data_IF_181588914651
#
_entry.id   IF_181588914651
#
_cell.length_a   1.000
_cell.length_b   1.000
_cell.length_c   1.000
_cell.angle_alpha   90.00
_cell.angle_beta   90.00
_cell.angle_gamma   90.00
#
_symmetry.space_group_name_H-M   'P 1'
#
loop_
_entity.id
_entity.type
_entity.pdbx_description
1 polymer ?
#
# COMPACT_ATOMS: atom_id res chain seq x y z
N UNK A 1 -18.09 74.21 -27.05
CA UNK A 1 -18.75 73.19 -27.44
C UNK A 1 -18.11 71.59 -27.29
N UNK A 2 -18.59 70.73 -26.50
CA UNK A 2 -18.15 69.57 -25.96
C UNK A 2 -18.75 68.82 -27.21
N UNK A 3 -18.06 67.83 -28.11
CA UNK A 3 -18.20 67.15 -28.81
C UNK A 3 -18.33 65.60 -28.30
N UNK A 4 -19.08 64.61 -27.95
CA UNK A 4 -18.82 63.69 -27.05
C UNK A 4 -18.62 62.66 -28.36
N UNK A 5 -18.10 62.04 -28.33
CA UNK A 5 -17.17 61.02 -29.03
C UNK A 5 -18.00 60.04 -29.15
N UNK A 6 -19.16 59.67 -29.66
CA UNK A 6 -19.90 58.40 -29.33
C UNK A 6 -19.67 57.14 -29.85
N UNK A 7 -17.99 57.67 -30.62
CA UNK A 7 -17.78 56.60 -31.31
C UNK A 7 -16.87 55.32 -30.08
N UNK A 8 -16.47 55.81 -29.26
CA UNK A 8 -15.79 54.73 -27.53
C UNK A 8 -16.47 54.16 -26.91
N UNK A 9 -18.07 54.73 -27.30
CA UNK A 9 -18.86 53.22 -25.93
C UNK A 9 -19.42 52.19 -26.78
N UNK A 10 -19.27 52.31 -28.06
CA UNK A 10 -19.30 51.00 -29.06
C UNK A 10 -18.43 49.86 -28.86
N UNK A 11 -17.20 50.10 -28.60
CA UNK A 11 -16.32 49.34 -28.75
C UNK A 11 -16.19 48.37 -27.68
N UNK A 12 -16.54 49.23 -26.38
CA UNK A 12 -16.30 48.74 -25.27
C UNK A 12 -17.16 47.76 -24.86
N UNK A 13 -18.31 47.38 -25.28
CA UNK A 13 -19.67 46.46 -25.15
C UNK A 13 -19.11 45.56 -26.01
N UNK A 14 -18.21 45.70 -27.28
CA UNK A 14 -18.14 44.57 -28.25
C UNK A 14 -16.98 43.42 -27.55
N UNK A 15 -16.55 43.77 -27.00
CA UNK A 15 -15.04 42.90 -26.20
C UNK A 15 -15.34 42.40 -24.56
N UNK A 16 -16.39 42.66 -24.72
CA UNK A 16 -17.22 42.02 -23.35
C UNK A 16 -18.14 41.09 -23.53
N UNK A 17 -18.60 40.81 -25.03
CA UNK A 17 -19.42 39.85 -25.37
C UNK A 17 -18.87 38.69 -26.20
N UNK A 18 -17.69 38.83 -26.72
CA UNK A 18 -16.23 38.62 -27.16
C UNK A 18 -15.98 37.28 -26.04
N UNK A 19 -15.65 38.16 -24.97
CA UNK A 19 -14.52 37.45 -23.60
C UNK A 19 -15.70 36.11 -22.94
N UNK A 20 -17.03 36.87 -23.14
CA UNK A 20 -18.06 35.69 -22.28
C UNK A 20 -18.28 34.40 -22.88
N UNK A 21 -18.53 34.98 -24.39
CA UNK A 21 -18.47 33.26 -25.27
C UNK A 21 -17.34 32.79 -25.74
N UNK A 22 -16.02 33.04 -25.28
CA UNK A 22 -14.52 32.31 -25.50
C UNK A 22 -14.94 31.44 -23.76
N UNK A 23 -14.88 32.11 -22.80
CA UNK A 23 -15.41 31.46 -21.33
C UNK A 23 -16.24 30.33 -21.97
N UNK A 24 -17.39 30.35 -21.93
CA UNK A 24 -18.43 29.47 -22.06
C UNK A 24 -17.79 28.11 -23.04
N UNK A 25 -17.08 28.38 -24.07
CA UNK A 25 -16.31 27.34 -24.88
C UNK A 25 -15.18 26.44 -23.96
N UNK A 26 -14.87 27.30 -23.27
CA UNK A 26 -13.35 26.53 -22.36
C UNK A 26 -13.88 25.29 -21.17
N UNK A 27 -14.91 25.95 -21.25
CA UNK A 27 -16.13 24.43 -20.39
C UNK A 27 -16.62 23.59 -20.91
N UNK A 28 -16.67 23.24 -22.25
CA UNK A 28 -17.20 22.20 -22.66
C UNK A 28 -16.70 21.21 -22.53
N UNK A 29 -15.30 21.45 -22.86
CA UNK A 29 -13.76 20.70 -22.91
C UNK A 29 -13.34 20.03 -22.16
N UNK A 30 -14.52 19.76 -21.04
CA UNK A 30 -13.99 18.73 -19.65
C UNK A 30 -13.40 17.08 -20.97
N UNK A 31 -11.98 16.54 -20.61
CA UNK A 31 -12.25 15.32 -21.05
C UNK A 31 -12.88 14.89 -20.12
N UNK A 32 -13.87 13.48 -20.94
CA UNK A 32 -14.68 12.91 -20.41
C UNK A 32 -14.07 12.30 -19.51
N UNK A 33 -13.83 11.62 -18.25
CA UNK A 33 -13.09 11.10 -17.46
C UNK A 33 -13.02 9.65 -18.12
N UNK A 34 -12.33 9.46 -18.48
CA UNK A 34 -12.39 7.76 -19.01
C UNK A 34 -12.42 7.09 -17.56
N UNK A 35 -13.72 6.08 -17.71
CA UNK A 35 -14.17 5.13 -16.97
C UNK A 35 -12.58 4.23 -16.50
N UNK A 36 -12.14 4.70 -15.05
CA UNK A 36 -11.37 4.12 -14.26
C UNK A 36 -11.81 2.51 -14.68
N UNK A 37 -10.79 1.84 -15.58
CA UNK A 37 -10.83 0.78 -15.97
C UNK A 37 -10.32 -0.06 -14.71
N UNK A 38 -11.43 -1.00 -13.62
CA UNK A 38 -11.23 -1.56 -12.83
C UNK A 38 -10.36 -2.54 -13.15
N UNK A 39 -8.78 -1.94 -12.79
CA UNK A 39 -8.10 -3.34 -13.28
C UNK A 39 -8.20 -4.39 -12.11
N UNK A 40 -8.57 -5.32 -12.47
CA UNK A 40 -8.56 -6.86 -12.12
C UNK A 40 -7.01 -7.15 -11.19
N UNK A 41 -7.47 -7.40 -9.93
CA UNK A 41 -6.10 -7.61 -9.26
C UNK A 41 -5.53 -8.57 -9.34
N UNK A 42 -4.59 -8.72 -9.65
CA UNK A 42 -2.82 -9.60 -9.65
C UNK A 42 -2.73 -10.80 -8.94
N UNK A 43 -2.67 -11.96 -8.97
CA UNK A 43 -2.58 -12.90 -7.94
C UNK A 43 -0.71 -12.63 -7.53
N UNK A 44 -0.65 -12.78 -6.68
CA UNK A 44 0.81 -12.84 -6.43
C UNK A 44 1.08 -13.89 -5.54
N UNK A 45 1.98 -15.02 -6.65
CA UNK A 45 2.28 -16.30 -5.61
C UNK A 45 3.95 -16.31 -5.77
N UNK A 46 4.34 -17.20 -4.76
CA UNK A 46 5.66 -17.30 -4.51
C UNK A 46 5.92 -18.41 -3.54
N UNK A 47 7.22 -19.39 -4.22
CA UNK A 47 7.48 -20.46 -3.59
C UNK A 47 8.14 -20.53 -2.36
N UNK A 48 8.77 -19.33 -1.57
CA UNK A 48 9.26 -18.71 -0.44
C UNK A 48 8.81 -17.25 -0.39
N UNK A 49 8.98 -16.82 1.03
CA UNK A 49 9.16 -15.63 1.40
C UNK A 49 9.72 -15.41 2.23
N UNK A 50 10.73 -14.17 2.17
CA UNK A 50 12.07 -13.36 2.41
C UNK A 50 11.21 -12.34 3.91
N UNK A 51 11.65 -12.21 4.79
CA UNK A 51 11.22 -11.34 5.64
C UNK A 51 12.57 -10.41 5.44
N UNK A 52 12.47 -9.61 4.81
CA UNK A 52 13.17 -8.18 4.82
C UNK A 52 13.46 -7.33 6.04
N UNK A 53 12.26 -6.72 6.47
CA UNK A 53 11.65 -6.18 7.76
C UNK A 53 11.25 -6.83 8.84
N UNK A 54 11.79 -6.75 9.90
CA UNK A 54 10.38 -6.98 10.89
C UNK A 54 10.82 -6.33 12.02
N UNK A 55 9.45 -5.37 12.31
CA UNK A 55 9.79 -4.43 13.52
C UNK A 55 8.82 -5.41 14.77
N UNK A 56 9.49 -5.80 15.66
CA UNK A 56 8.60 -6.22 16.68
C UNK A 56 8.81 -5.18 18.28
N UNK A 57 8.65 -3.86 17.41
CA UNK A 57 9.06 -2.53 19.02
C UNK A 57 10.27 -2.21 19.18
N UNK A 58 10.37 -1.30 19.94
CA UNK A 58 11.69 -0.77 20.53
C UNK A 58 12.53 -1.96 21.49
N UNK A 59 11.91 -2.75 22.24
CA UNK A 59 12.18 -3.82 23.27
C UNK A 59 12.28 -5.33 22.38
N UNK A 60 11.63 -5.38 21.29
CA UNK A 60 11.31 -6.46 20.70
C UNK A 60 10.32 -7.56 21.61
N UNK A 61 9.39 -6.30 22.13
CA UNK A 61 7.70 -7.01 22.85
C UNK A 61 6.85 -6.66 22.16
N UNK A 62 6.79 -6.69 21.02
CA UNK A 62 5.58 -6.42 20.51
C UNK A 62 4.74 -7.92 20.13
N UNK A 63 3.86 -7.94 20.74
CA UNK A 63 2.73 -9.30 20.58
C UNK A 63 1.51 -8.64 19.85
N UNK A 64 1.32 -6.93 19.85
CA UNK A 64 -0.13 -6.90 18.76
C UNK A 64 0.28 -5.90 17.84
N UNK A 65 -0.28 -5.58 16.77
CA UNK A 65 0.04 -4.63 15.82
C UNK A 65 1.60 -4.41 15.05
N UNK A 66 2.16 -5.86 15.37
CA UNK A 66 3.58 -6.14 15.00
C UNK A 66 3.36 -5.61 13.03
N UNK A 67 4.85 -5.08 12.78
CA UNK A 67 4.80 -4.72 11.70
C UNK A 67 5.73 -5.72 10.80
N UNK A 68 5.83 -6.02 9.65
CA UNK A 68 6.91 -7.00 9.08
C UNK A 68 6.74 -6.77 7.08
N UNK A 69 7.62 -6.69 6.16
CA UNK A 69 8.05 -6.40 4.97
C UNK A 69 8.51 -7.54 4.44
N UNK A 70 8.01 -8.32 3.83
CA UNK A 70 8.54 -9.86 2.91
C UNK A 70 8.50 -9.19 1.57
N UNK A 71 9.43 -10.34 1.20
CA UNK A 71 9.79 -9.78 -0.21
C UNK A 71 9.53 -11.54 -0.90
N UNK A 72 8.78 -11.58 -2.15
CA UNK A 72 8.95 -13.35 -2.95
C UNK A 72 10.03 -13.69 -3.34
N UNK A 73 10.10 -14.62 -3.47
CA UNK A 73 11.34 -15.57 -3.88
C UNK A 73 12.35 -14.79 -5.12
N UNK A 74 11.68 -14.19 -6.21
CA UNK A 74 12.98 -13.24 -7.27
C UNK A 74 13.00 -11.81 -6.55
N UNK A 75 12.49 -11.83 -5.47
CA UNK A 75 12.21 -10.19 -5.30
C UNK A 75 11.45 -8.67 -6.10
N UNK A 76 10.76 -9.28 -6.96
CA UNK A 76 9.82 -8.68 -7.99
C UNK A 76 8.83 -7.56 -6.71
N UNK A 77 8.57 -8.91 -5.88
CA UNK A 77 6.98 -8.01 -5.23
C UNK A 77 7.35 -7.68 -3.91
N UNK A 78 6.89 -6.65 -3.12
CA UNK A 78 7.29 -6.82 -1.50
C UNK A 78 5.47 -6.63 -1.13
N UNK A 79 5.46 -7.01 -0.04
CA UNK A 79 4.22 -7.68 1.10
C UNK A 79 4.86 -7.18 2.37
N UNK A 80 3.94 -5.90 2.38
CA UNK A 80 3.87 -5.12 4.13
C UNK A 80 2.79 -5.43 4.28
N UNK A 81 2.58 -6.03 5.74
CA UNK A 81 1.64 -6.85 6.88
C UNK A 81 1.90 -6.22 8.42
N UNK A 82 0.93 -6.04 8.78
CA UNK A 82 0.34 -6.18 10.27
C UNK A 82 0.45 -7.32 10.57
N UNK A 83 0.31 -7.84 11.57
CA UNK A 83 0.41 -9.14 12.71
C UNK A 83 -0.07 -9.28 13.80
N UNK A 84 -0.35 -9.73 14.94
CA UNK A 84 -0.15 -10.70 16.28
C UNK A 84 0.51 -11.82 16.29
N UNK A 85 1.24 -12.01 17.42
CA UNK A 85 1.98 -13.36 17.25
C UNK A 85 1.65 -13.83 18.60
N UNK A 86 1.66 -14.95 19.02
CA UNK A 86 2.04 -15.59 20.60
C UNK A 86 2.99 -16.61 20.35
N UNK A 87 3.69 -16.63 21.65
CA UNK A 87 4.67 -17.93 22.22
C UNK A 87 3.83 -18.81 22.59
N UNK A 88 4.47 -19.98 22.38
CA UNK A 88 3.93 -21.48 23.11
C UNK A 88 5.16 -22.30 23.76
N UNK A 89 4.94 -22.89 24.45
CA UNK A 89 6.19 -23.91 25.17
C UNK A 89 5.57 -25.04 24.37
N UNK A 90 6.56 -25.22 23.31
CA UNK A 90 6.87 -26.66 22.27
C UNK A 90 8.06 -27.71 22.91
N UNK A 91 8.61 -27.32 24.11
CA UNK A 91 9.06 -28.11 24.72
C UNK A 91 8.88 -29.75 25.84
N UNK A 92 9.49 -30.78 25.52
CA UNK A 92 8.93 -31.89 25.92
C UNK A 92 9.58 -32.22 27.22
N UNK A 93 9.19 -31.45 27.74
CA UNK A 93 9.80 -31.33 29.32
C UNK A 93 10.98 -31.29 29.99
N UNK A 94 12.06 -31.25 29.25
CA UNK A 94 13.71 -31.87 29.08
C UNK A 94 14.44 -30.24 28.55
N UNK A 95 13.66 -29.81 27.50
CA UNK A 95 13.92 -28.26 26.83
C UNK A 95 13.11 -27.38 26.53
N UNK A 96 13.53 -26.44 26.96
CA UNK A 96 12.33 -25.58 26.74
C UNK A 96 12.72 -24.80 25.24
N UNK A 97 11.55 -25.07 24.59
CA UNK A 97 11.28 -24.85 22.82
C UNK A 97 9.92 -23.41 23.08
N UNK A 98 10.55 -22.48 22.48
CA UNK A 98 9.73 -21.53 22.26
C UNK A 98 8.71 -21.46 20.88
N UNK A 99 7.92 -22.44 20.59
CA UNK A 99 7.58 -21.66 19.13
C UNK A 99 6.55 -20.73 19.22
N UNK A 100 6.69 -20.52 17.96
CA UNK A 100 5.50 -18.86 17.57
C UNK A 100 4.44 -19.43 16.49
N UNK A 101 3.26 -18.42 16.72
CA UNK A 101 2.20 -18.82 16.04
C UNK A 101 2.06 -17.34 16.07
N UNK A 102 1.55 -17.17 14.55
CA UNK A 102 1.04 -16.12 14.03
C UNK A 102 -0.71 -16.26 14.27
N UNK A 103 -1.36 -15.38 15.19
CA UNK A 103 -2.37 -15.48 15.85
C UNK A 103 -3.48 -14.69 14.60
N UNK A 104 -2.93 -13.56 13.89
CA UNK A 104 -3.70 -12.59 12.98
C UNK A 104 -2.68 -12.30 12.08
N UNK A 105 -3.56 -11.84 10.79
CA UNK A 105 -2.21 -11.27 9.52
C UNK A 105 -3.10 -10.34 8.78
N UNK A 106 -2.55 -9.14 8.69
CA UNK A 106 -3.80 -8.51 7.66
C UNK A 106 -2.50 -7.82 6.97
N UNK A 107 -2.63 -8.40 5.63
CA UNK A 107 -2.01 -7.62 4.73
C UNK A 107 -2.54 -6.11 4.41
N UNK A 108 -1.43 -5.12 4.52
CA UNK A 108 -1.88 -4.06 3.93
C UNK A 108 -1.43 -2.93 2.79
N UNK A 109 0.06 -3.73 2.20
CA UNK A 109 -0.20 -3.27 0.75
C UNK A 109 0.94 -4.51 0.32
N UNK A 110 0.62 -5.00 -1.16
CA UNK A 110 1.29 -5.25 -1.90
C UNK A 110 1.99 -4.12 -2.91
N UNK A 111 3.52 -4.13 -3.59
CA UNK A 111 4.11 -3.53 -4.40
C UNK A 111 5.38 -4.11 -5.46
N UNK A 112 5.58 -3.54 -6.12
CA UNK A 112 6.54 -3.80 -7.36
C UNK A 112 7.92 -2.70 -7.06
N UNK A 113 8.36 -2.80 -7.64
CA UNK A 113 9.70 -1.69 -8.01
C UNK A 113 9.14 -0.39 -8.41
N UNK A 114 8.12 -0.44 -9.26
CA UNK A 114 7.03 0.90 -9.41
C UNK A 114 5.83 1.76 -8.30
N UNK A 115 6.15 0.92 -7.27
CA UNK A 115 4.97 1.09 -6.17
C UNK A 115 3.71 -0.23 -5.81
N UNK A 116 2.70 0.34 -5.21
CA UNK A 116 2.01 -0.22 -4.92
C UNK A 116 0.91 -0.42 -6.00
N UNK A 117 0.67 -2.07 -5.94
CA UNK A 117 -0.08 -2.65 -6.40
C UNK A 117 -1.61 -3.26 -6.66
N UNK A 118 -2.51 -2.99 -7.12
CA UNK A 118 -3.76 -3.98 -6.77
C UNK A 118 -3.27 -5.91 -7.24
N UNK A 119 -3.10 -6.16 -5.92
CA UNK A 119 -2.80 -8.01 -5.85
C UNK A 119 -3.87 -8.53 -5.08
N UNK A 120 -3.91 -9.57 -4.92
CA UNK A 120 -4.38 -10.78 -4.57
C UNK A 120 -3.68 -11.66 -3.92
N UNK A 121 -3.83 -12.09 -2.64
CA UNK A 121 -3.18 -13.13 -1.88
C UNK A 121 -3.82 -14.17 -1.73
N UNK A 122 -3.77 -15.44 -2.30
CA UNK A 122 -4.69 -16.47 -1.63
C UNK A 122 -4.45 -16.83 -0.46
N UNK A 123 -5.38 -18.02 -0.16
CA UNK A 123 -5.03 -18.80 1.31
C UNK A 123 -3.48 -19.36 1.41
N UNK A 124 -2.97 -19.50 0.18
CA UNK A 124 -2.12 -20.58 0.47
C UNK A 124 -0.65 -19.93 0.27
N UNK A 125 -0.65 -18.42 -0.12
CA UNK A 125 0.37 -17.57 -0.23
C UNK A 125 0.41 -16.81 1.44
N UNK A 126 -1.10 -16.82 2.20
CA UNK A 126 -1.09 -16.45 3.76
C UNK A 126 -0.39 -17.47 4.54
N UNK A 127 -0.79 -18.90 4.32
CA UNK A 127 0.03 -19.96 5.26
C UNK A 127 1.48 -19.63 5.05
N UNK A 128 2.29 -19.41 3.89
CA UNK A 128 3.47 -19.79 3.54
C UNK A 128 3.79 -18.01 4.45
N UNK A 129 3.32 -17.12 4.20
CA UNK A 129 3.82 -15.87 5.11
C UNK A 129 4.00 -16.06 6.20
N UNK A 130 2.97 -16.81 6.98
CA UNK A 130 2.77 -17.31 8.51
C UNK A 130 4.02 -18.10 8.57
N UNK A 131 4.27 -18.94 7.80
CA UNK A 131 5.00 -19.95 8.59
C UNK A 131 6.69 -19.07 8.11
N UNK A 132 7.08 -17.98 7.15
CA UNK A 132 8.34 -17.37 7.25
C UNK A 132 8.39 -16.04 8.23
N UNK A 133 7.31 -15.77 8.30
CA UNK A 133 7.22 -14.47 10.14
C UNK A 133 7.29 -15.53 11.21
N UNK A 134 7.14 -16.57 11.39
CA UNK A 134 7.11 -17.50 12.32
C UNK A 134 8.73 -18.34 12.58
N UNK A 135 9.10 -18.46 11.37
CA UNK A 135 10.35 -18.53 11.90
C UNK A 135 11.69 -17.50 11.83
N UNK A 136 11.00 -16.52 11.28
CA UNK A 136 11.99 -14.92 11.53
C UNK A 136 12.25 -14.58 13.12
N UNK A 137 10.80 -14.17 13.42
CA UNK A 137 10.23 -14.38 14.72
C UNK A 137 11.18 -15.31 15.57
N UNK A 138 11.34 -16.01 15.31
CA UNK A 138 11.83 -17.12 16.23
C UNK A 138 13.33 -17.24 16.19
N UNK A 139 13.94 -16.65 15.34
CA UNK A 139 15.39 -16.58 15.40
C UNK A 139 15.61 -14.99 16.08
N UNK A 140 14.96 -14.35 15.71
CA UNK A 140 15.31 -12.93 16.29
C UNK A 140 14.90 -13.09 17.71
N UNK A 141 13.99 -14.05 18.60
CA UNK A 141 14.00 -13.72 19.64
C UNK A 141 15.28 -14.79 20.68
N UNK A 142 15.75 -15.62 19.69
CA UNK A 142 16.51 -16.75 20.15
C UNK A 142 18.13 -15.81 19.87
N UNK A 143 18.02 -14.59 19.25
CA UNK A 143 19.39 -13.88 19.01
C UNK A 143 19.73 -12.90 20.47
N UNK A 144 18.28 -13.27 20.74
CA UNK A 144 18.26 -12.02 21.93
C UNK A 144 18.48 -12.31 23.60
N UNK A 145 17.65 -13.93 23.26
CA UNK A 145 18.06 -14.78 24.73
C UNK A 145 19.89 -15.52 25.17
N UNK A 146 20.38 -15.05 24.41
CA UNK A 146 21.66 -15.77 23.75
C UNK A 146 23.01 -15.12 24.88
#
# INVERSE_FOLDING_TARGET
>A
MVSLNFKSVLFGLGSAVAMTAVLASVQMYQPAKLPIEEQQPITVASDIYKVDALDLGQHNDCQHDCHATLLTANDQYYIEVNFDYSGFDDGNGFNRAVGIQIDRLEPELVGDEDGEINAYLDRYEIDKINDALEDSIAVKLQKLGG
#
